data_IF_224924179048
#
_entry.id   IF_224924179048
#
_cell.length_a   1.000
_cell.length_b   1.000
_cell.length_c   1.000
_cell.angle_alpha   90.00
_cell.angle_beta   90.00
_cell.angle_gamma   90.00
#
_symmetry.space_group_name_H-M   'P 1'
#
loop_
_entity.id
_entity.type
_entity.pdbx_description
1 polymer ?
#
# COMPACT_ATOMS: atom_id res chain seq x y z
N UNK A 1 12.05 -7.59 -14.19
CA UNK A 1 12.25 -8.14 -13.04
C UNK A 1 11.77 -8.60 -12.24
N UNK A 2 12.51 -8.36 -10.98
CA UNK A 2 11.77 -8.75 -9.59
C UNK A 2 11.49 -7.71 -8.83
N UNK A 3 10.48 -7.33 -8.25
CA UNK A 3 9.68 -5.67 -7.59
C UNK A 3 8.68 -5.78 -6.48
N UNK A 4 8.90 -5.05 -5.77
CA UNK A 4 8.28 -4.74 -4.45
C UNK A 4 7.24 -3.78 -5.03
N UNK A 5 5.47 -3.72 -4.73
CA UNK A 5 4.33 -3.65 -5.24
C UNK A 5 3.92 -2.25 -3.88
N UNK A 6 3.70 -1.36 -4.09
CA UNK A 6 3.14 -0.64 -3.21
C UNK A 6 2.08 -0.73 -3.18
N UNK A 7 1.04 -1.09 -1.65
CA UNK A 7 0.01 -1.32 -2.31
C UNK A 7 -0.90 -0.76 -0.77
N UNK A 8 -1.99 0.09 -1.56
CA UNK A 8 -2.64 0.92 -0.54
C UNK A 8 -4.01 0.27 -0.18
N UNK A 9 -4.11 -0.99 -0.79
CA UNK A 9 -5.93 -1.85 -0.82
C UNK A 9 -6.93 -1.07 -1.13
N UNK A 10 -6.48 0.17 -2.20
CA UNK A 10 -7.21 0.23 -3.44
C UNK A 10 -7.08 0.21 -4.93
N UNK A 11 -8.04 0.22 -6.37
CA UNK A 11 -8.11 -0.57 -7.17
C UNK A 11 -7.02 -0.41 -7.75
N UNK A 12 -6.61 0.89 -7.90
CA UNK A 12 -5.68 1.54 -8.68
C UNK A 12 -3.74 0.66 -8.25
N UNK A 13 -3.54 0.62 -6.90
CA UNK A 13 -2.69 -0.48 -6.62
C UNK A 13 -2.65 -1.65 -6.88
N UNK A 14 -3.79 -2.72 -7.03
CA UNK A 14 -4.45 -3.55 -7.38
C UNK A 14 -3.76 -3.79 -8.71
N UNK A 15 -4.35 -2.77 -10.02
CA UNK A 15 -4.33 -2.80 -11.56
C UNK A 15 -2.81 -2.11 -11.94
N UNK A 16 -2.26 -1.70 -10.93
CA UNK A 16 -0.44 -1.56 -11.01
C UNK A 16 0.38 -3.19 -10.82
N UNK A 17 -0.23 -3.63 -9.97
CA UNK A 17 0.67 -5.11 -9.98
C UNK A 17 0.33 -6.03 -11.02
N UNK A 18 -0.91 -5.97 -11.71
CA UNK A 18 -1.60 -6.68 -12.78
C UNK A 18 -0.39 -5.99 -13.85
N UNK A 19 -0.69 -5.12 -14.10
CA UNK A 19 0.36 -4.95 -15.01
C UNK A 19 1.66 -4.64 -15.06
N UNK A 20 1.92 -4.65 -13.66
CA UNK A 20 3.98 -5.43 -13.63
C UNK A 20 3.71 -6.97 -14.03
N UNK A 21 2.74 -7.61 -14.04
CA UNK A 21 2.72 -8.84 -13.81
C UNK A 21 2.78 -9.41 -15.88
N UNK A 22 1.61 -8.43 -16.31
CA UNK A 22 1.62 -8.05 -17.70
C UNK A 22 2.92 -7.55 -18.58
N UNK A 23 3.48 -7.29 -17.91
CA UNK A 23 4.92 -6.77 -18.47
C UNK A 23 6.10 -7.97 -18.03
N UNK A 24 6.27 -9.20 -17.25
CA UNK A 24 6.73 -9.90 -17.18
C UNK A 24 7.69 -9.35 -15.77
N UNK A 25 7.22 -9.03 -14.71
CA UNK A 25 7.86 -8.44 -13.70
C UNK A 25 7.11 -9.20 -12.53
N UNK A 26 8.04 -10.00 -12.11
CA UNK A 26 8.16 -10.71 -10.80
C UNK A 26 7.81 -10.06 -9.52
N UNK A 27 6.48 -10.14 -9.10
CA UNK A 27 6.20 -9.15 -7.84
C UNK A 27 6.52 -10.09 -6.48
N UNK A 28 8.10 -9.54 -5.68
CA UNK A 28 8.52 -10.84 -4.55
C UNK A 28 8.46 -10.32 -3.14
N UNK A 29 7.38 -8.78 -3.25
CA UNK A 29 6.84 -8.35 -1.60
C UNK A 29 6.08 -7.65 -2.19
N UNK A 30 5.09 -7.16 -0.77
CA UNK A 30 4.26 -6.36 -1.06
C UNK A 30 4.88 -5.15 -0.05
N UNK A 31 4.43 -4.10 -0.02
CA UNK A 31 5.20 -2.92 0.89
C UNK A 31 3.94 -1.77 1.00
N UNK A 32 3.28 -1.13 2.27
CA UNK A 32 2.43 -0.52 2.70
C UNK A 32 2.93 0.68 4.16
N UNK A 33 2.96 1.89 3.38
CA UNK A 33 2.56 2.76 4.38
C UNK A 33 1.11 2.92 5.04
N UNK A 34 1.48 2.92 6.50
CA UNK A 34 0.38 3.13 6.99
C UNK A 34 0.62 4.75 8.36
N UNK A 35 -0.50 5.26 8.82
CA UNK A 35 -0.66 6.70 9.60
C UNK A 35 -0.25 6.44 11.14
N UNK A 36 0.64 7.29 11.71
CA UNK A 36 1.35 7.06 12.91
C UNK A 36 0.47 6.37 13.91
N UNK A 37 -1.12 6.95 13.78
CA UNK A 37 -2.02 6.63 14.77
C UNK A 37 -3.29 6.03 14.06
N UNK A 38 -3.20 4.37 14.40
CA UNK A 38 -4.38 3.30 13.44
C UNK A 38 -5.81 3.75 14.05
N UNK A 39 -6.04 4.80 14.73
CA UNK A 39 -7.44 5.54 15.65
C UNK A 39 -7.64 6.47 14.28
N UNK A 40 -6.68 7.00 14.09
CA UNK A 40 -7.09 8.24 13.41
C UNK A 40 -7.28 7.61 11.81
N UNK A 41 -8.92 7.32 11.60
CA UNK A 41 -9.03 7.84 10.20
C UNK A 41 -9.06 8.93 9.44
N UNK A 42 -7.90 8.98 9.24
CA UNK A 42 -7.60 10.16 8.04
C UNK A 42 -8.19 10.02 6.66
N UNK A 43 -9.55 10.49 6.63
CA UNK A 43 -10.28 10.63 5.52
C UNK A 43 -10.14 11.37 4.56
N UNK A 44 -9.27 12.51 4.82
CA UNK A 44 -8.87 13.54 3.42
C UNK A 44 -7.16 12.91 3.73
N UNK A 45 -6.94 12.06 3.88
CA UNK A 45 -5.22 11.46 3.38
C UNK A 45 -5.28 11.37 1.60
N UNK A 46 -4.51 12.06 1.04
CA UNK A 46 -4.28 12.25 -0.27
C UNK A 46 -3.45 11.41 -0.37
N UNK A 47 -2.56 9.94 0.64
CA UNK A 47 -1.97 9.29 0.96
C UNK A 47 -1.94 7.75 1.27
N UNK A 48 -2.51 7.90 2.45
CA UNK A 48 -3.26 6.36 2.53
C UNK A 48 -4.98 6.48 1.99
N UNK A 49 -5.26 4.93 2.18
CA UNK A 49 -6.56 4.71 1.83
C UNK A 49 -7.23 4.34 3.24
N UNK A 50 -8.39 4.48 3.81
CA UNK A 50 -8.48 4.94 5.10
C UNK A 50 -9.61 3.67 5.06
N UNK A 51 -10.38 3.56 4.20
CA UNK A 51 -11.19 2.50 4.16
C UNK A 51 -10.64 0.89 3.74
N UNK A 52 -9.63 0.97 2.54
CA UNK A 52 -8.69 0.16 1.88
C UNK A 52 -7.92 -0.78 2.79
N UNK A 53 -7.72 -0.02 4.03
CA UNK A 53 -6.19 -0.50 4.92
C UNK A 53 -6.25 -1.98 5.25
N UNK A 54 -7.69 -2.28 5.82
CA UNK A 54 -7.81 -3.66 6.51
C UNK A 54 -7.59 -4.86 5.66
N UNK A 55 -8.05 -4.50 3.78
CA UNK A 55 -7.78 -5.80 3.16
C UNK A 55 -6.29 -5.62 2.61
N UNK A 56 -5.62 -4.78 2.91
CA UNK A 56 -3.69 -5.39 2.70
C UNK A 56 -3.34 -6.40 3.14
N UNK A 57 -3.41 -7.13 4.37
CA UNK A 57 -3.12 -8.23 4.78
C UNK A 57 -3.66 -9.56 3.69
N UNK A 58 -4.84 -9.34 3.97
CA UNK A 58 -5.46 -9.91 2.45
C UNK A 58 -4.66 -10.39 1.31
N UNK A 59 -4.58 -8.90 0.54
CA UNK A 59 -3.76 -9.35 -0.53
C UNK A 59 -1.91 -10.31 -0.31
N UNK A 60 -1.52 -10.03 0.81
CA UNK A 60 -0.34 -10.45 1.35
C UNK A 60 -0.63 -12.06 1.35
N UNK A 61 -1.72 -12.76 2.35
CA UNK A 61 -2.65 -14.09 2.57
C UNK A 61 -2.66 -14.52 1.22
N UNK A 62 -3.67 -13.65 0.10
CA UNK A 62 -4.40 -14.55 -1.01
C UNK A 62 -2.87 -14.57 -2.13
N UNK A 63 -1.59 -13.49 -2.22
CA UNK A 63 -0.72 -13.79 -3.24
C UNK A 63 0.51 -14.92 -2.41
N UNK A 64 0.37 -15.52 -1.33
CA UNK A 64 1.80 -16.21 -0.44
C UNK A 64 2.93 -15.49 -0.47
N UNK A 65 3.18 -13.68 -0.28
CA UNK A 65 4.33 -12.67 -0.67
C UNK A 65 4.19 -12.02 1.07
N UNK A 66 5.75 -11.89 1.23
CA UNK A 66 6.01 -11.14 2.21
C UNK A 66 5.31 -9.81 2.35
N UNK A 67 4.72 -8.95 3.13
CA UNK A 67 4.17 -7.16 3.62
C UNK A 67 4.88 -7.04 4.37
N UNK A 68 5.57 -5.91 4.14
CA UNK A 68 6.10 -4.91 4.57
C UNK A 68 5.25 -3.39 5.13
N UNK A 69 5.07 -3.14 6.37
CA UNK A 69 4.15 -2.21 6.59
C UNK A 69 5.29 -1.09 7.51
N UNK A 70 5.44 0.61 7.22
CA UNK A 70 6.04 1.24 8.24
C UNK A 70 4.76 2.51 8.43
N UNK A 71 5.25 3.05 9.66
CA UNK A 71 4.33 3.99 9.40
C UNK A 71 5.22 5.29 9.35
N UNK A 72 4.33 5.86 8.70
CA UNK A 72 5.18 7.38 8.13
C UNK A 72 5.32 8.43 8.88
N UNK A 73 6.71 8.76 8.88
CA UNK A 73 7.27 10.17 10.07
C UNK A 73 7.49 11.31 9.39
N UNK A 74 6.48 12.59 9.67
CA UNK A 74 6.52 13.92 8.56
C UNK A 74 5.08 14.38 9.04
N UNK A 75 5.52 15.23 8.67
CA UNK A 75 4.00 16.37 7.72
C UNK A 75 4.11 16.76 6.44
N UNK A 76 3.62 16.97 6.11
CA UNK A 76 3.32 17.82 4.46
C UNK A 76 3.81 19.38 4.91
N UNK A 77 4.69 19.62 3.78
CA UNK A 77 5.31 20.63 3.60
C UNK A 77 4.61 22.16 3.93
N UNK A 78 3.20 22.06 3.18
CA UNK A 78 2.05 23.14 3.61
C UNK A 78 1.59 22.76 4.61
N UNK A 79 1.87 23.49 6.21
CA UNK A 79 1.01 23.72 6.94
C UNK A 79 0.41 25.05 6.92
N UNK A 80 -0.42 25.46 6.38
CA UNK A 80 -1.07 27.17 6.10
C UNK A 80 -0.95 28.00 7.64
#
# INVERSE_FOLDING_TARGET
MKVVALVSGGKDSCYAMMKSIDYGHQIVALANLMPVDDSVDELDSYMYQTVGHQIIIKYAECMGLPLFRRRIQGSSRQAF
#
